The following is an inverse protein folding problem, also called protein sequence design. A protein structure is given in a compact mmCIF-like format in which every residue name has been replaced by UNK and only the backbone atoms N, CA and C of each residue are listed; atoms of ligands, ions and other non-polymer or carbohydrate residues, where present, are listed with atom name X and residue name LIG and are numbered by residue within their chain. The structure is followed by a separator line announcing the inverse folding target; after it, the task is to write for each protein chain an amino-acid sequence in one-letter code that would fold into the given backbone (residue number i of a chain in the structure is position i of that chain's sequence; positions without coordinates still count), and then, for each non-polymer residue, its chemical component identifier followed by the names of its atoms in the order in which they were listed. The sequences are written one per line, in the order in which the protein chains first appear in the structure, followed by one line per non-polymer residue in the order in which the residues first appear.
data_IF_579829369109
#
_entry.id   IF_579829369109
#
_cell.length_a   1.000
_cell.length_b   1.000
_cell.length_c   1.000
_cell.angle_alpha   90.00
_cell.angle_beta   90.00
_cell.angle_gamma   90.00
#
_symmetry.space_group_name_H-M   'P 1'
#
loop_
_entity.id
_entity.type
_entity.pdbx_description
1 polymer ?
#
# COMPACT_ATOMS: atom_id res chain seq x y z
N UNK A 1 -10.25 19.33 -19.61
CA UNK A 1 -11.36 19.48 -20.70
C UNK A 1 -10.94 18.71 -21.75
N UNK A 2 -10.02 18.08 -22.32
CA UNK A 2 -9.66 17.28 -23.01
C UNK A 2 -10.93 15.48 -22.89
N UNK A 3 -11.26 15.36 -23.66
CA UNK A 3 -11.74 13.90 -23.49
C UNK A 3 -10.80 12.65 -23.84
N UNK A 4 -11.01 11.57 -23.35
CA UNK A 4 -10.22 10.56 -23.18
C UNK A 4 -9.19 10.63 -24.44
N UNK A 5 -9.99 10.46 -25.69
CA UNK A 5 -9.16 10.10 -27.15
C UNK A 5 -8.53 11.34 -27.41
N UNK A 6 -8.75 12.59 -27.14
CA UNK A 6 -7.48 13.97 -27.29
C UNK A 6 -6.96 13.90 -26.31
N UNK A 7 -6.95 13.59 -25.16
CA UNK A 7 -5.68 13.12 -24.25
C UNK A 7 -4.62 11.99 -25.08
N UNK A 8 -4.97 11.20 -25.38
CA UNK A 8 -4.03 10.23 -26.32
C UNK A 8 -3.33 10.92 -27.27
N UNK A 9 -4.09 11.58 -28.12
CA UNK A 9 -4.01 12.06 -29.17
C UNK A 9 -3.00 12.95 -28.81
N UNK A 10 -3.23 13.72 -27.88
CA UNK A 10 -2.14 14.80 -27.33
C UNK A 10 -0.94 13.93 -27.18
N UNK A 11 -0.76 13.39 -26.11
CA UNK A 11 0.56 12.83 -25.57
C UNK A 11 1.26 11.89 -26.43
N UNK A 12 0.54 11.27 -27.57
CA UNK A 12 0.85 11.02 -28.73
C UNK A 12 1.62 11.88 -29.62
N UNK A 13 1.41 13.08 -30.06
CA UNK A 13 1.36 13.86 -30.82
C UNK A 13 3.15 14.07 -30.32
N UNK A 14 2.67 15.17 -28.70
CA UNK A 14 4.13 15.29 -27.70
C UNK A 14 5.29 14.24 -28.11
N UNK A 15 5.34 13.05 -27.82
CA UNK A 15 5.95 12.18 -28.09
C UNK A 15 6.51 12.18 -29.60
N UNK A 16 5.51 12.38 -30.94
CA UNK A 16 6.01 12.09 -32.21
C UNK A 16 5.99 10.75 -32.90
N UNK A 17 4.81 10.24 -32.21
CA UNK A 17 4.07 8.56 -32.23
C UNK A 17 2.59 9.04 -32.78
N UNK A 18 2.64 7.54 -33.49
CA UNK A 18 1.58 8.09 -33.39
C UNK A 18 0.34 6.80 -32.33
N UNK A 19 -0.82 6.96 -32.27
CA UNK A 19 -1.30 6.54 -31.47
C UNK A 19 -1.69 4.71 -31.66
N UNK A 20 -1.46 4.39 -32.74
CA UNK A 20 -1.52 2.80 -33.07
C UNK A 20 -0.40 2.30 -32.90
N UNK A 21 1.11 3.13 -33.36
CA UNK A 21 2.02 2.72 -32.83
C UNK A 21 2.26 1.74 -32.01
N UNK A 22 1.79 2.18 -31.11
CA UNK A 22 1.94 1.25 -29.67
C UNK A 22 1.05 0.72 -29.01
N UNK A 23 -0.50 0.76 -29.92
CA UNK A 23 -1.35 0.22 -29.00
C UNK A 23 -1.34 -1.07 -29.20
N UNK A 24 -0.81 -2.11 -29.12
CA UNK A 24 -0.40 -3.14 -28.28
C UNK A 24 0.12 -3.42 -26.66
N UNK A 25 0.25 -1.97 -26.42
CA UNK A 25 1.18 -1.88 -25.35
C UNK A 25 -0.42 -1.22 -24.21
N UNK A 26 -0.72 -0.34 -24.76
CA UNK A 26 -2.16 0.26 -23.94
C UNK A 26 -3.44 -0.95 -24.08
N UNK A 27 -3.61 -1.27 -25.29
CA UNK A 27 -4.73 -1.89 -25.29
C UNK A 27 -5.71 -2.60 -24.27
N UNK A 28 -4.72 -3.85 -23.06
CA UNK A 28 -5.55 -4.09 -22.04
C UNK A 28 -6.36 -3.15 -21.54
N UNK A 29 -5.63 -2.03 -20.97
CA UNK A 29 -6.14 -0.85 -20.27
C UNK A 29 -6.98 0.43 -21.21
N UNK A 30 -6.84 0.32 -22.27
CA UNK A 30 -7.56 1.23 -22.99
C UNK A 30 -8.86 0.86 -23.08
N UNK A 31 -8.97 -0.56 -23.82
CA UNK A 31 -10.36 -0.96 -23.96
C UNK A 31 -11.07 -0.87 -23.09
N UNK A 32 -11.12 -0.84 -21.78
CA UNK A 32 -12.02 -0.34 -20.77
C UNK A 32 -12.63 0.95 -20.70
N UNK A 33 -11.83 1.61 -20.87
CA UNK A 33 -12.16 2.98 -21.01
C UNK A 33 -12.18 3.60 -22.42
N UNK A 34 -12.15 2.71 -23.73
CA UNK A 34 -12.89 3.49 -24.85
C UNK A 34 -13.70 3.46 -25.08
N UNK A 35 -15.27 2.91 -24.47
CA UNK A 35 -16.73 3.04 -24.38
C UNK A 35 -16.89 4.95 -24.52
N UNK A 36 -16.08 5.26 -23.46
CA UNK A 36 -16.29 6.75 -23.20
C UNK A 36 -14.98 7.33 -23.83
N UNK A 37 -14.50 7.01 -25.03
CA UNK A 37 -13.56 7.74 -25.63
C UNK A 37 -13.72 9.41 -25.44
N UNK A 38 -15.17 9.64 -26.44
CA UNK A 38 -15.61 11.47 -26.10
C UNK A 38 -15.80 11.97 -24.74
N UNK A 39 -15.92 10.64 -23.98
CA UNK A 39 -16.24 11.93 -22.59
C UNK A 39 -15.07 12.62 -22.11
N UNK A 40 -15.19 13.50 -21.54
CA UNK A 40 -14.10 14.78 -20.80
C UNK A 40 -13.38 13.74 -19.90
N UNK A 41 -12.47 14.22 -19.81
CA UNK A 41 -11.16 13.44 -18.73
C UNK A 41 -11.95 13.68 -17.26
N UNK A 42 -12.41 14.85 -17.05
CA UNK A 42 -12.93 15.48 -15.99
C UNK A 42 -13.99 14.75 -15.08
N UNK A 43 -14.56 13.81 -16.43
CA UNK A 43 -16.00 13.66 -15.91
C UNK A 43 -15.80 11.94 -15.45
N UNK A 44 -14.40 11.11 -15.65
CA UNK A 44 -14.39 9.88 -15.71
C UNK A 44 -14.45 9.75 -13.95
N UNK A 45 -14.42 8.68 -13.49
CA UNK A 45 -14.29 7.98 -12.28
C UNK A 45 -12.51 7.88 -11.84
N UNK A 46 -12.60 7.73 -10.58
CA UNK A 46 -10.90 7.57 -10.22
C UNK A 46 -10.47 6.75 -11.08
N UNK A 47 -10.44 5.41 -10.98
CA UNK A 47 -10.02 4.81 -11.51
C UNK A 47 -9.86 4.79 -12.85
N UNK A 48 -11.02 5.36 -13.65
CA UNK A 48 -10.84 5.73 -15.00
C UNK A 48 -10.33 6.76 -15.57
N UNK A 49 -10.04 7.86 -14.53
CA UNK A 49 -8.67 8.64 -14.88
C UNK A 49 -7.37 8.21 -15.00
N UNK A 50 -6.80 7.13 -13.93
CA UNK A 50 -5.98 6.37 -13.64
C UNK A 50 -5.34 5.75 -15.22
N UNK A 51 -6.63 4.73 -15.42
CA UNK A 51 -6.35 4.06 -16.74
C UNK A 51 -5.87 4.78 -17.83
N UNK A 52 -6.43 6.10 -17.80
CA UNK A 52 -6.31 7.21 -19.20
C UNK A 52 -5.09 7.92 -18.42
N UNK A 53 -4.49 7.94 -17.80
CA UNK A 53 -3.04 8.71 -17.28
C UNK A 53 -2.26 7.46 -17.86
N UNK A 54 -2.50 6.02 -17.43
CA UNK A 54 -1.54 5.21 -17.35
C UNK A 54 -1.67 4.78 -19.26
N UNK A 55 -2.39 5.00 -19.53
CA UNK A 55 -2.48 4.74 -21.46
C UNK A 55 -1.49 6.16 -21.83
N UNK A 56 -2.07 7.23 -21.52
CA UNK A 56 -0.97 8.23 -22.27
C UNK A 56 0.45 8.49 -21.74
N UNK A 57 0.99 7.70 -20.14
CA UNK A 57 2.27 7.32 -19.87
C UNK A 57 3.01 6.35 -20.85
N UNK A 58 1.49 5.40 -21.30
CA UNK A 58 2.84 4.21 -21.76
C UNK A 58 2.57 4.29 -23.55
N UNK A 59 1.78 5.76 -23.91
CA UNK A 59 1.93 6.02 -25.66
C UNK A 59 3.11 5.68 -26.36
N UNK A 60 4.30 6.02 -25.66
CA UNK A 60 5.79 6.19 -26.27
C UNK A 60 6.72 5.43 -25.71
N UNK A 61 5.81 3.88 -25.33
CA UNK A 61 6.63 2.73 -25.16
C UNK A 61 7.56 3.04 -24.34
N UNK A 62 7.52 3.85 -23.08
CA UNK A 62 9.16 3.82 -22.00
C UNK A 62 9.34 2.34 -21.45
N UNK A 63 10.67 2.59 -21.60
CA UNK A 63 11.42 1.72 -20.84
C UNK A 63 11.35 1.75 -19.42
N UNK A 64 11.36 3.24 -18.28
CA UNK A 64 10.89 3.30 -17.02
C UNK A 64 9.48 4.24 -16.63
N UNK A 65 8.76 3.77 -15.96
CA UNK A 65 7.43 4.43 -15.66
C UNK A 65 7.40 5.03 -14.10
N UNK A 66 7.56 6.28 -13.73
CA UNK A 66 7.51 7.17 -12.54
C UNK A 66 6.29 7.21 -12.32
N UNK A 67 5.44 6.88 -11.32
CA UNK A 67 4.43 6.94 -10.32
C UNK A 67 4.25 7.26 -9.21
N UNK A 68 3.31 8.73 -9.39
CA UNK A 68 3.54 9.07 -7.72
C UNK A 68 2.12 9.49 -7.19
N UNK A 69 1.87 8.38 -6.61
CA UNK A 69 0.84 8.19 -5.35
C UNK A 69 -0.55 7.74 -6.20
N UNK A 70 -0.45 6.98 -7.37
CA UNK A 70 -1.32 6.77 -8.46
C UNK A 70 -2.61 6.12 -8.01
N UNK A 71 -3.26 5.71 -7.20
CA UNK A 71 -4.10 4.87 -6.44
C UNK A 71 -4.54 5.73 -5.45
N UNK A 72 -4.43 6.76 -4.82
CA UNK A 72 -5.06 7.34 -4.35
C UNK A 72 -6.16 8.22 -4.58
N UNK A 73 -7.22 8.04 -3.80
CA UNK A 73 -8.92 8.56 -3.91
C UNK A 73 -9.22 7.29 -4.77
N UNK A 74 -8.50 6.34 -4.97
CA UNK A 74 -9.07 5.28 -5.88
C UNK A 74 -9.81 4.19 -5.05
N UNK A 75 -11.06 3.41 -5.31
CA UNK A 75 -11.82 2.68 -4.45
C UNK A 75 -10.74 1.37 -5.06
N UNK A 76 -11.04 -0.06 -3.78
CA UNK A 76 -10.44 -1.00 -3.42
C UNK A 76 -10.22 -1.67 -4.28
N UNK A 77 -11.19 -1.97 -5.43
CA UNK A 77 -11.28 -3.07 -6.23
C UNK A 77 -10.29 -2.28 -7.73
N UNK A 78 -10.53 -1.22 -8.05
CA UNK A 78 -10.17 -0.29 -9.29
C UNK A 78 -8.44 -0.31 -8.61
N UNK A 79 -8.26 0.01 -7.33
CA UNK A 79 -6.84 -0.50 -6.84
C UNK A 79 -5.79 -1.67 -7.32
N UNK A 80 -6.69 -3.02 -6.76
CA UNK A 80 -6.18 -3.95 -7.01
C UNK A 80 -6.26 -3.89 -8.68
N UNK A 81 -7.34 -3.71 -9.78
CA UNK A 81 -6.89 -4.11 -10.98
C UNK A 81 -5.46 -2.91 -11.57
N UNK A 82 -5.70 -2.02 -11.22
CA UNK A 82 -4.69 -0.96 -11.16
C UNK A 82 -3.45 -1.63 -11.02
N UNK A 83 -3.08 -2.23 -10.10
CA UNK A 83 -2.03 -3.46 -10.10
C UNK A 83 -1.41 -4.39 -10.65
N UNK A 84 -2.63 -4.98 -11.40
CA UNK A 84 -2.35 -6.25 -11.66
C UNK A 84 -1.76 -5.84 -13.50
N UNK A 85 -2.67 -4.50 -13.63
CA UNK A 85 -2.07 -3.70 -14.88
C UNK A 85 -0.02 -3.60 -14.74
N UNK A 86 -0.04 -2.89 -13.63
CA UNK A 86 1.01 -2.82 -13.34
C UNK A 86 2.26 -3.84 -13.34
N UNK A 87 1.49 -5.26 -12.70
CA UNK A 87 2.34 -6.62 -13.09
C UNK A 87 2.76 -6.83 -14.13
N UNK A 88 1.31 -6.95 -15.07
CA UNK A 88 1.33 -7.09 -16.76
C UNK A 88 2.56 -6.19 -17.41
N UNK A 89 2.92 -4.96 -17.42
CA UNK A 89 3.39 -4.01 -18.07
C UNK A 89 4.99 -4.16 -17.70
N UNK A 90 5.01 -4.74 -15.91
CA UNK A 90 6.60 -5.06 -15.63
C UNK A 90 6.95 -6.40 -16.15
N UNK A 91 6.27 -7.29 -16.69
CA UNK A 91 6.00 -8.59 -17.42
C UNK A 91 6.92 -8.37 -18.70
N UNK A 92 6.61 -7.39 -19.34
CA UNK A 92 6.78 -7.35 -20.61
C UNK A 92 7.80 -6.17 -20.04
N UNK A 93 8.29 -6.27 -19.48
CA UNK A 93 10.13 -5.39 -19.23
C UNK A 93 9.96 -3.84 -19.34
N UNK A 94 9.09 -3.47 -18.61
CA UNK A 94 9.08 -1.86 -18.13
C UNK A 94 9.36 -1.70 -16.83
N UNK A 95 10.40 -1.29 -16.43
CA UNK A 95 11.09 -0.67 -15.08
C UNK A 95 9.81 0.13 -14.33
N UNK A 96 9.14 0.12 -13.02
CA UNK A 96 8.31 0.60 -12.52
C UNK A 96 8.72 1.09 -10.80
N UNK A 97 8.63 2.60 -11.01
CA UNK A 97 8.79 2.84 -9.91
C UNK A 97 7.47 3.72 -9.39
N UNK A 98 7.29 3.22 -8.11
CA UNK A 98 6.08 3.63 -7.43
C UNK A 98 6.05 4.14 -6.39
N UNK A 99 5.86 5.94 -5.97
CA UNK A 99 5.38 6.02 -4.33
C UNK A 99 4.15 5.53 -4.21
N UNK A 100 3.92 5.46 -2.82
CA UNK A 100 2.64 4.67 -2.23
C UNK A 100 2.41 5.22 -1.01
N UNK A 101 1.07 5.53 0.00
CA UNK A 101 1.77 5.53 1.38
C UNK A 101 0.32 4.09 2.16
N UNK A 102 0.85 3.34 0.78
CA UNK A 102 -0.32 2.21 1.22
C UNK A 102 0.58 1.03 1.24
N UNK A 103 0.58 0.47 2.80
CA UNK A 103 1.91 -0.92 2.87
C UNK A 103 1.10 -2.02 2.10
N UNK A 104 0.29 -2.21 1.98
CA UNK A 104 -0.43 -3.44 1.28
C UNK A 104 0.14 -3.12 0.22
N UNK A 105 0.02 -2.11 -0.99
CA UNK A 105 0.86 -2.15 -1.91
C UNK A 105 2.31 -2.47 -2.35
N UNK A 106 2.76 -1.63 -1.13
CA UNK A 106 4.46 -1.80 -1.10
C UNK A 106 4.49 -3.29 -1.13
N UNK A 107 3.98 -4.22 -0.57
CA UNK A 107 3.77 -5.53 -0.27
C UNK A 107 3.89 -6.07 -1.68
N UNK A 108 3.22 -5.66 -3.03
CA UNK A 108 3.27 -5.82 -4.59
C UNK A 108 4.62 -5.72 -5.01
N UNK A 109 5.45 -4.91 -4.63
CA UNK A 109 6.46 -4.64 -5.02
C UNK A 109 7.69 -5.84 -5.20
N UNK A 110 8.39 -5.87 -5.73
CA UNK A 110 10.10 -6.62 -5.76
C UNK A 110 11.02 -6.16 -5.02
N UNK A 111 10.79 -4.78 -4.67
CA UNK A 111 12.05 -4.07 -3.70
C UNK A 111 10.97 -3.03 -3.46
N UNK A 112 11.05 -2.28 -1.86
CA UNK A 112 10.59 -1.46 -1.03
C UNK A 112 11.85 -0.49 -0.61
N UNK A 113 11.19 0.99 -1.15
CA UNK A 113 12.12 2.20 0.31
C UNK A 113 11.22 2.60 0.96
N UNK A 114 11.65 2.08 2.24
CA UNK A 114 10.84 3.19 3.45
C UNK A 114 11.55 4.31 3.56
N UNK A 115 10.58 5.52 3.59
CA UNK A 115 11.00 6.68 3.54
C UNK A 115 10.22 7.66 4.65
N UNK A 116 10.92 7.99 5.40
CA UNK A 116 10.75 9.04 6.47
C UNK A 116 11.05 10.47 6.46
N UNK A 117 10.62 11.33 6.98
CA UNK A 117 11.08 13.02 7.08
C UNK A 117 11.90 13.21 5.79
N UNK A 118 11.87 12.94 4.66
CA UNK A 118 13.26 13.21 3.27
C UNK A 118 14.24 12.20 3.27
N UNK A 119 14.59 11.36 4.48
CA UNK A 119 15.44 10.06 4.67
C UNK A 119 14.59 8.67 4.28
N UNK A 120 16.00 8.33 4.13
CA UNK A 120 15.14 6.50 3.85
C UNK A 120 16.39 5.23 4.55
N UNK A 121 14.91 5.00 5.22
CA UNK A 121 15.02 4.23 6.29
C UNK A 121 15.73 2.75 6.20
N UNK A 122 15.24 2.28 4.90
CA UNK A 122 15.79 1.24 4.27
C UNK A 122 15.43 0.92 2.73
N UNK A 123 15.97 -0.32 2.81
CA UNK A 123 15.81 -0.37 1.40
C UNK A 123 16.15 -1.75 0.90
N UNK A 124 15.08 -3.16 0.68
CA UNK A 124 15.05 -3.98 0.43
C UNK A 124 13.83 -4.94 0.18
N UNK A 125 13.76 -6.34 -0.11
CA UNK A 125 12.56 -6.88 -0.62
C UNK A 125 11.52 -6.73 0.48
N UNK A 126 10.13 -6.74 0.37
CA UNK A 126 9.02 -6.97 1.63
C UNK A 126 9.48 -7.79 2.48
N UNK A 127 9.93 -9.39 2.02
CA UNK A 127 10.46 -10.16 2.87
C UNK A 127 11.38 -9.92 3.52
N UNK A 128 12.20 -9.59 3.05
CA UNK A 128 13.83 -9.17 3.92
C UNK A 128 13.58 -7.84 4.88
N UNK A 129 12.38 -6.70 4.44
CA UNK A 129 11.99 -6.09 5.68
C UNK A 129 11.27 -6.58 6.85
N UNK A 130 10.72 -7.24 6.53
CA UNK A 130 9.53 -7.77 7.35
C UNK A 130 10.49 -8.97 8.44
N UNK A 131 11.27 -9.48 7.83
CA UNK A 131 11.99 -10.50 8.78
C UNK A 131 13.18 -9.58 9.68
N UNK A 132 13.40 -8.48 9.65
CA UNK A 132 13.82 -7.39 10.43
C UNK A 132 13.76 -7.15 11.87
N UNK A 133 11.64 -7.72 11.77
CA UNK A 133 11.02 -7.45 12.48
C UNK A 133 11.35 -8.65 13.76
N UNK A 134 12.34 -8.42 14.74
CA UNK A 134 12.71 -10.19 15.94
C UNK A 134 12.12 -10.00 16.78
N UNK A 135 11.05 -9.21 17.37
CA UNK A 135 10.64 -9.55 18.90
C UNK A 135 8.72 -9.92 18.82
N UNK A 136 8.83 -10.57 19.37
CA UNK A 136 6.86 -11.30 19.64
C UNK A 136 6.06 -10.03 19.03
N UNK A 137 5.61 -10.16 18.82
CA UNK A 137 4.42 -9.28 18.17
C UNK A 137 1.98 -10.21 18.58
N UNK A 138 1.71 -9.23 18.96
CA UNK A 138 0.62 -9.84 19.15
C UNK A 138 -0.25 -9.08 19.00
N UNK A 139 -1.44 -9.36 18.24
CA UNK A 139 -3.08 -8.70 18.02
C UNK A 139 -3.87 -8.82 19.23
N UNK A 140 -4.06 -7.53 19.77
CA UNK A 140 -4.94 -7.09 20.76
C UNK A 140 -6.33 -6.62 20.63
N UNK A 141 -7.19 -7.28 20.70
CA UNK A 141 -8.72 -6.53 21.10
C UNK A 141 -9.71 -7.05 22.10
N UNK A 142 -10.56 -6.66 22.33
CA UNK A 142 -11.75 -6.38 23.27
C UNK A 142 -12.58 -5.53 23.04
N UNK A 143 -13.97 -5.04 23.79
CA UNK A 143 -14.72 -4.44 23.97
C UNK A 143 -14.54 -2.94 24.08
N UNK A 144 -13.72 -2.42 24.76
CA UNK A 144 -13.19 -1.54 25.29
C UNK A 144 -11.36 -0.94 24.55
N UNK A 145 -11.34 -0.39 23.16
CA UNK A 145 -10.29 -0.51 22.87
C UNK A 145 -9.43 0.34 23.10
N UNK A 146 -9.96 1.28 23.61
CA UNK A 146 -9.03 2.60 23.87
C UNK A 146 -8.59 2.21 25.73
N UNK A 147 -9.07 1.53 26.21
CA UNK A 147 -9.23 0.95 27.46
C UNK A 147 -7.97 0.25 27.16
N UNK A 148 -7.93 -0.83 26.50
CA UNK A 148 -6.69 -1.70 26.35
C UNK A 148 -5.51 -1.23 26.18
N UNK A 149 -5.43 -0.12 25.30
CA UNK A 149 -4.51 0.54 24.62
C UNK A 149 -3.76 1.29 25.68
N UNK A 150 -4.23 2.16 26.24
CA UNK A 150 -3.71 2.77 27.63
C UNK A 150 -3.55 1.93 29.02
N UNK A 151 -3.51 0.51 28.95
CA UNK A 151 -3.26 -0.35 29.79
C UNK A 151 -2.05 -1.20 29.63
N UNK A 152 -2.25 -1.48 28.22
CA UNK A 152 -1.16 -2.27 27.69
C UNK A 152 0.08 -1.83 27.96
N UNK A 153 -0.01 -0.48 27.56
CA UNK A 153 1.49 0.85 27.69
C UNK A 153 1.93 0.70 28.84
N UNK A 154 1.25 -0.05 30.17
CA UNK A 154 1.62 0.25 31.77
C UNK A 154 2.21 -0.82 32.50
N UNK A 155 2.00 -1.93 31.30
CA UNK A 155 2.13 -3.62 31.70
C UNK A 155 3.80 -4.10 31.64
N UNK A 156 4.43 -4.33 32.56
CA UNK A 156 5.69 -4.75 32.49
C UNK A 156 5.84 -5.89 31.03
N UNK A 157 7.02 -6.09 30.28
CA UNK A 157 6.74 -6.85 29.54
C UNK A 157 6.35 -6.14 27.86
N UNK A 158 5.42 -5.66 27.86
CA UNK A 158 4.90 -4.82 27.13
C UNK A 158 6.08 -3.83 26.46
N UNK A 159 6.39 -3.49 25.42
CA UNK A 159 7.41 -2.86 25.11
C UNK A 159 6.57 -1.44 24.41
N UNK A 160 5.50 -1.83 23.46
CA UNK A 160 4.94 -1.18 22.44
C UNK A 160 3.88 -1.32 22.50
N UNK A 161 2.63 -0.52 22.18
CA UNK A 161 1.42 -1.06 22.26
C UNK A 161 0.68 0.39 20.92
N UNK A 162 0.14 0.17 19.77
CA UNK A 162 -0.55 0.82 18.83
C UNK A 162 -1.56 -0.02 18.31
N UNK A 163 -2.93 1.12 17.32
CA UNK A 163 -4.04 0.67 17.06
C UNK A 163 -3.11 0.55 15.62
N UNK A 164 -3.44 -0.71 15.32
CA UNK A 164 -3.71 -1.22 14.06
C UNK A 164 -4.53 -2.29 13.33
N UNK A 165 -5.61 -1.74 12.50
CA UNK A 165 -6.79 -1.83 11.89
C UNK A 165 -7.79 -2.12 12.73
N UNK A 166 -8.93 -3.42 13.16
CA UNK A 166 -10.07 -3.23 14.35
C UNK A 166 -9.35 -4.07 15.59
N UNK A 167 -7.70 -4.33 15.62
CA UNK A 167 -6.89 -4.53 17.18
C UNK A 167 -5.77 -3.62 16.91
N UNK A 168 -5.48 -3.90 18.18
CA UNK A 168 -3.87 -3.20 18.64
C UNK A 168 -2.58 -3.99 18.25
N UNK A 169 -1.45 -4.09 17.43
CA UNK A 169 -0.21 -4.28 17.89
C UNK A 169 0.22 -4.37 19.08
N UNK A 170 0.75 -4.75 19.68
CA UNK A 170 1.44 -5.49 21.37
C UNK A 170 3.03 -5.77 20.82
N UNK A 171 4.04 -5.28 20.84
CA UNK A 171 5.57 -5.46 20.83
C UNK A 171 5.80 -6.27 21.89
N UNK A 172 6.27 -7.20 22.17
CA UNK A 172 6.44 -7.81 23.79
C UNK A 172 7.31 -7.85 23.99
N UNK A 173 8.24 -8.12 24.99
CA UNK A 173 9.64 -8.95 24.99
C UNK A 173 9.69 -10.35 25.57
N UNK A 174 10.36 -11.11 25.24
CA UNK A 174 10.57 -12.63 25.30
C UNK A 174 9.83 -13.77 26.16
N UNK A 175 9.77 -12.17 27.75
CA UNK A 175 9.75 -13.53 28.69
C UNK A 175 7.73 -13.10 28.97
N UNK A 176 7.35 -12.45 28.10
CA UNK A 176 5.90 -12.19 27.95
C UNK A 176 5.05 -13.52 27.87
N UNK A 177 4.14 -13.48 28.70
CA UNK A 177 2.89 -14.57 29.17
C UNK A 177 1.90 -13.81 28.49
N UNK A 178 1.25 -14.32 27.40
CA UNK A 178 -0.28 -14.01 26.90
C UNK A 178 -1.54 -13.84 27.46
N UNK A 179 -1.23 -15.42 28.60
CA UNK A 179 -2.27 -16.13 29.19
C UNK A 179 -2.38 -14.88 30.53
N UNK A 180 -1.02 -14.81 30.70
CA UNK A 180 -1.23 -13.88 32.36
C UNK A 180 -1.83 -12.62 32.00
N UNK A 181 -1.61 -12.25 30.82
CA UNK A 181 -1.75 -10.64 30.33
C UNK A 181 -3.35 -11.02 30.30
N UNK A 182 -4.13 -11.48 29.87
CA UNK A 182 -5.26 -11.72 29.47
C UNK A 182 -6.23 -12.16 30.80
N UNK A 183 -5.52 -13.34 31.68
CA UNK A 183 -6.11 -13.25 32.98
C UNK A 183 -6.66 -11.98 33.91
N UNK A 184 -5.12 -10.89 33.60
CA UNK A 184 -4.62 -10.00 34.09
C UNK A 184 -6.01 -8.72 33.81
N UNK A 185 -6.23 -8.75 32.76
CA UNK A 185 -6.87 -7.85 31.94
C UNK A 185 -8.76 -8.24 31.94
N UNK A 186 -9.09 -9.44 32.23
CA UNK A 186 -9.79 -9.82 32.43
C UNK A 186 -10.67 -9.23 34.17
N UNK A 187 -9.10 -9.48 34.81
CA UNK A 187 -9.50 -9.23 36.36
C UNK A 187 -9.52 -7.41 36.38
N UNK A 188 -9.37 -6.74 35.45
CA UNK A 188 -9.58 -4.87 35.40
C UNK A 188 -10.86 -4.60 35.03
N UNK A 189 -11.55 -5.97 34.87
CA UNK A 189 -13.02 -5.66 34.23
C UNK A 189 -13.01 -5.33 32.34
N UNK A 190 -11.87 -5.72 31.98
CA UNK A 190 -12.19 -5.68 30.31
C UNK A 190 -12.99 -7.07 29.77
N UNK A 191 -13.82 -7.14 28.97
CA UNK A 191 -14.69 -7.79 28.28
C UNK A 191 -14.04 -8.14 26.74
N UNK A 192 -14.34 -9.95 26.40
CA UNK A 192 -14.04 -9.59 25.23
C UNK A 192 -12.76 -9.77 24.47
N UNK A 193 -11.67 -9.69 25.68
CA UNK A 193 -10.28 -10.04 25.25
C UNK A 193 -9.61 -10.86 24.73
N UNK A 194 -9.40 -11.17 23.06
CA UNK A 194 -8.10 -11.78 22.71
C UNK A 194 -6.69 -11.20 22.46
N UNK A 195 -5.95 -12.09 22.62
CA UNK A 195 -4.70 -11.70 22.45
C UNK A 195 -4.23 -12.80 21.83
N UNK A 196 -3.45 -12.78 20.33
CA UNK A 196 -3.05 -13.90 19.77
C UNK A 196 -1.92 -13.48 19.02
N UNK A 197 -0.61 -14.14 18.88
CA UNK A 197 0.68 -13.90 18.06
C UNK A 197 0.19 -13.75 16.73
N UNK A 198 1.06 -12.74 15.75
CA UNK A 198 0.63 -12.42 14.74
C UNK A 198 2.14 -12.47 14.01
N UNK A 199 2.20 -12.11 12.88
CA UNK A 199 3.42 -12.24 11.58
C UNK A 199 3.62 -10.29 11.53
N UNK A 200 4.76 -10.00 11.70
CA UNK A 200 4.69 -8.55 11.32
C UNK A 200 4.45 -8.24 9.77
N UNK A 201 3.95 -7.40 9.77
CA UNK A 201 4.02 -6.63 8.54
C UNK A 201 5.02 -5.67 8.17
N UNK A 202 5.03 -5.49 6.71
CA UNK A 202 5.71 -3.34 6.42
C UNK A 202 5.44 -3.06 6.99
N UNK A 203 4.62 -2.04 8.00
CA UNK A 203 3.90 -1.38 8.56
C UNK A 203 4.53 -1.52 10.27
N UNK A 204 4.20 -2.64 10.57
CA UNK A 204 4.86 -2.82 11.67
C UNK A 204 6.69 -2.38 11.61
N UNK A 205 6.90 -3.05 10.91
CA UNK A 205 8.61 -2.39 11.21
C UNK A 205 8.91 -1.06 10.46
N UNK A 206 8.31 -0.51 10.12
CA UNK A 206 8.30 1.20 9.96
C UNK A 206 7.71 1.85 10.91
N UNK A 207 7.26 1.58 11.49
CA UNK A 207 7.15 2.26 13.23
C UNK A 207 7.76 1.79 14.00
N UNK A 208 8.51 1.02 13.51
CA UNK A 208 9.54 0.08 14.79
C UNK A 208 10.89 1.31 14.16
N UNK A 209 11.16 1.62 13.02
CA UNK A 209 11.96 2.21 12.70
C UNK A 209 11.99 3.75 12.73
N UNK A 210 10.78 4.43 12.71
CA UNK A 210 10.35 5.79 13.01
C UNK A 210 10.30 6.30 14.84
N UNK A 211 10.73 5.27 15.83
CA UNK A 211 11.01 5.40 16.39
C UNK A 211 12.23 5.72 17.05
N UNK A 212 13.40 4.99 16.69
CA UNK A 212 14.41 4.91 16.31
C UNK A 212 15.25 6.06 15.73
N UNK A 213 14.53 6.96 15.12
CA UNK A 213 15.15 8.86 14.67
C UNK A 213 14.90 9.86 15.72
#
# INVERSE_FOLDING_TARGET
DLSVEENLEFFAALFGVGVKDNYDLIAPIYTQIEPFRKRRAGKLSGGMKQKLALCCALIHRPSVLFLDEPTTGVDAVSRSEFWDMLSELKSKGISILVSTPYMDEACRCDRIALCNNGKILGIDTPASITARFDEPLYALSGDDMYGLLVEARRIKGVKECYPFGESHHLVADSMFDSDEFAAYLNGQGFHNVSIRPVEPGIEDVFIKLMQHE
#
